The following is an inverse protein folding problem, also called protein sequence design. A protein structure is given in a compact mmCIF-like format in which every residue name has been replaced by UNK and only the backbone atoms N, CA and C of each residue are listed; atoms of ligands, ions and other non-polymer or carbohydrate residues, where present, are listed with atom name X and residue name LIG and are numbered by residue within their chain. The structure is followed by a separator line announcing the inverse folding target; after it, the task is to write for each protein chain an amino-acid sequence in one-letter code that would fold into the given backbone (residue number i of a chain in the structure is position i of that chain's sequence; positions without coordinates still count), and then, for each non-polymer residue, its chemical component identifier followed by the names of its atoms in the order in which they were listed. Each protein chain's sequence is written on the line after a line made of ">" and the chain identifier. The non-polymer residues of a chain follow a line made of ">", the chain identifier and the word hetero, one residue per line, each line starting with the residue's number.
data_IF_183836133714
#
_entry.id   IF_183836133714
#
_cell.length_a   1.000
_cell.length_b   1.000
_cell.length_c   1.000
_cell.angle_alpha   90.00
_cell.angle_beta   90.00
_cell.angle_gamma   90.00
#
_symmetry.space_group_name_H-M   'P 1'
#
loop_
_entity.id
_entity.type
_entity.pdbx_description
1 polymer ?
#
# COMPACT_ATOMS: atom_id res chain seq x y z
N UNK A 1 -11.29 3.78 -6.44
CA UNK A 1 -10.05 4.13 -5.56
C UNK A 1 -10.48 3.42 -4.50
N UNK A 2 -9.46 2.04 -4.16
CA UNK A 2 -9.47 1.16 -3.14
C UNK A 2 -7.70 1.90 -2.44
N UNK A 3 -8.25 1.75 -1.41
CA UNK A 3 -7.00 2.34 -0.06
C UNK A 3 -6.14 1.29 0.34
N UNK A 4 -4.68 1.22 -0.06
CA UNK A 4 -4.24 -0.22 0.75
C UNK A 4 -3.27 0.28 1.71
N UNK A 5 -3.49 0.51 3.13
CA UNK A 5 -2.29 0.51 3.67
C UNK A 5 -1.54 -0.16 3.91
N UNK A 6 -0.14 -0.50 4.06
CA UNK A 6 1.08 -1.45 4.29
C UNK A 6 1.52 -0.86 5.34
N UNK A 7 0.72 -0.43 6.33
CA UNK A 7 1.27 -0.20 7.60
C UNK A 7 1.34 -1.18 8.83
N UNK A 8 2.40 -1.37 9.91
CA UNK A 8 1.87 -2.05 10.90
C UNK A 8 0.59 -1.23 11.55
N UNK A 9 0.53 -0.15 11.21
CA UNK A 9 -0.87 0.39 12.45
C UNK A 9 -2.13 0.02 11.79
N UNK A 10 -2.60 -0.35 10.40
CA UNK A 10 -3.33 -0.27 9.62
C UNK A 10 -4.72 -0.76 10.30
N UNK A 11 -6.29 -0.14 9.99
CA UNK A 11 -6.94 -0.02 10.50
C UNK A 11 -7.54 -1.40 10.85
N UNK A 12 -7.93 -2.29 10.29
CA UNK A 12 -8.24 -3.42 10.15
C UNK A 12 -7.77 -4.50 11.15
N UNK A 13 -6.85 -4.25 11.93
CA UNK A 13 -6.40 -5.10 13.07
C UNK A 13 -5.43 -6.45 12.28
N UNK A 14 -5.11 -6.17 11.12
CA UNK A 14 -4.17 -7.23 10.01
C UNK A 14 -2.45 -6.54 10.26
N UNK A 15 -2.46 -5.40 10.47
CA UNK A 15 -1.22 -5.17 10.02
C UNK A 15 -0.24 -5.58 9.20
N UNK A 16 -0.77 -5.24 7.92
CA UNK A 16 -0.42 -6.05 6.75
C UNK A 16 1.06 -5.35 6.93
N UNK A 17 2.43 -6.92 7.35
CA UNK A 17 3.58 -6.32 7.10
C UNK A 17 4.13 -7.35 6.10
N UNK A 18 3.11 -7.87 5.09
CA UNK A 18 3.10 -8.86 4.37
C UNK A 18 2.31 -8.44 3.04
N UNK A 19 3.94 -8.45 1.63
CA UNK A 19 3.00 -7.97 0.75
C UNK A 19 2.16 -8.94 0.10
N UNK A 20 1.99 -9.90 0.38
CA UNK A 20 1.02 -11.51 -0.25
C UNK A 20 -0.13 -10.79 0.69
N UNK A 21 -0.20 -11.22 1.67
CA UNK A 21 -1.73 -10.45 2.40
C UNK A 21 -2.14 -8.93 1.39
N UNK A 22 -1.47 -8.31 1.57
CA UNK A 22 -1.95 -6.91 0.95
C UNK A 22 -2.15 -6.73 -0.92
N UNK A 23 -1.49 -7.85 -1.74
CA UNK A 23 -1.85 -8.25 -2.90
C UNK A 23 -3.38 -8.96 -2.87
N UNK A 24 -3.68 -9.91 -1.72
CA UNK A 24 -4.63 -10.08 -1.44
C UNK A 24 -5.92 -9.75 -1.14
N UNK A 25 -6.27 -8.37 -0.74
CA UNK A 25 -6.67 -7.90 -0.25
C UNK A 25 -6.85 -6.77 -1.13
N UNK A 26 -6.00 -6.43 -2.25
CA UNK A 26 -6.10 -5.54 -3.24
C UNK A 26 -6.88 -6.17 -4.77
N UNK A 27 -6.33 -7.86 -4.48
CA UNK A 27 -7.54 -8.67 -5.26
C UNK A 27 -9.12 -8.12 -4.74
N UNK A 28 -9.58 -8.62 -3.52
CA UNK A 28 -10.89 -8.53 -3.17
C UNK A 28 -11.29 -6.91 -3.53
N UNK A 29 -10.46 -5.72 -3.71
CA UNK A 29 -10.84 -4.35 -3.61
C UNK A 29 -11.49 -4.16 -5.05
N UNK A 30 -10.49 -4.68 -6.27
CA UNK A 30 -10.75 -4.79 -7.51
C UNK A 30 -11.86 -5.83 -8.12
N UNK A 31 -12.12 -6.76 -7.51
CA UNK A 31 -13.19 -8.00 -7.85
C UNK A 31 -14.52 -7.12 -6.73
N UNK A 32 -14.15 -6.23 -5.73
CA UNK A 32 -15.20 -5.56 -5.28
C UNK A 32 -15.86 -4.22 -6.09
N UNK A 33 -15.02 -3.66 -7.24
CA UNK A 33 -15.30 -2.77 -8.02
C UNK A 33 -14.69 -1.68 -8.18
N UNK A 34 -12.99 -1.85 -7.66
CA UNK A 34 -12.23 -0.58 -7.54
C UNK A 34 -11.25 -0.29 -8.89
N UNK A 35 -11.16 0.53 -9.29
CA UNK A 35 -10.73 0.84 -10.97
C UNK A 35 -9.04 0.70 -10.71
N UNK A 36 -8.74 1.86 -9.44
CA UNK A 36 -7.19 2.20 -8.91
C UNK A 36 -7.17 1.60 -7.53
N UNK A 37 -6.09 0.91 -7.22
CA UNK A 37 -5.33 0.58 -5.89
C UNK A 37 -4.39 1.71 -5.54
N UNK A 38 -4.76 2.58 -4.37
CA UNK A 38 -3.83 3.47 -3.78
C UNK A 38 -2.88 3.12 -2.39
N UNK A 39 -1.90 2.21 -2.72
CA UNK A 39 -0.84 2.14 -1.67
C UNK A 39 -0.19 2.95 -0.89
N UNK A 40 -0.12 3.02 0.63
CA UNK A 40 0.71 3.81 1.20
C UNK A 40 1.50 3.18 2.46
N UNK A 41 2.69 3.28 2.62
CA UNK A 41 3.48 2.73 3.63
C UNK A 41 3.93 3.55 4.77
N UNK A 42 3.49 4.54 4.84
CA UNK A 42 3.38 5.13 6.08
C UNK A 42 1.72 5.91 6.11
N UNK A 43 1.81 6.09 7.55
CA UNK A 43 0.62 6.58 8.05
C UNK A 43 0.65 8.07 8.28
N UNK A 44 -0.38 8.51 7.48
CA UNK A 44 -0.86 9.90 7.87
C UNK A 44 -1.57 10.91 8.80
N UNK A 45 -1.77 9.64 10.14
CA UNK A 45 -2.75 10.03 11.38
C UNK A 45 -1.94 10.99 12.24
N UNK A 46 -2.97 11.05 12.84
CA UNK A 46 -2.58 12.72 13.65
C UNK A 46 -1.20 12.15 14.57
N UNK A 47 -0.74 12.17 14.59
CA UNK A 47 0.67 11.60 15.63
C UNK A 47 1.56 11.00 15.21
N UNK A 48 0.66 10.17 13.84
CA UNK A 48 1.87 9.49 13.44
C UNK A 48 3.31 10.00 13.06
N UNK A 49 4.20 9.27 13.50
CA UNK A 49 5.78 9.41 13.41
C UNK A 49 6.19 8.85 11.73
N UNK A 50 7.09 9.87 11.12
CA UNK A 50 7.49 9.82 9.87
C UNK A 50 8.10 8.42 10.24
N UNK A 51 8.89 7.61 9.01
CA UNK A 51 8.80 6.15 8.51
C UNK A 51 10.71 7.10 7.95
N UNK A 52 11.58 6.11 7.61
CA UNK A 52 12.55 6.56 6.86
C UNK A 52 12.36 6.16 5.72
N UNK A 53 13.18 6.53 4.32
CA UNK A 53 12.98 6.31 3.32
C UNK A 53 12.82 5.06 2.93
N UNK A 54 13.94 4.36 3.13
CA UNK A 54 14.16 3.01 3.03
C UNK A 54 13.24 2.22 3.46
N UNK A 55 12.47 2.40 4.80
CA UNK A 55 11.66 1.62 5.44
C UNK A 55 10.37 1.80 4.61
N UNK A 56 9.70 2.68 4.23
CA UNK A 56 8.27 3.28 3.00
C UNK A 56 8.65 2.25 2.01
N UNK A 57 9.95 2.24 1.35
CA UNK A 57 10.20 1.69 0.21
C UNK A 57 10.02 0.48 0.16
N UNK A 58 11.05 -0.32 1.62
CA UNK A 58 10.64 -1.62 1.77
C UNK A 58 9.17 -2.09 1.91
N UNK A 59 8.33 -1.32 2.64
CA UNK A 59 7.07 -1.80 2.50
C UNK A 59 6.00 -1.51 1.13
N UNK A 60 6.59 -0.83 0.28
CA UNK A 60 5.53 0.03 -1.02
C UNK A 60 6.09 -0.99 -2.48
N UNK A 61 7.41 -0.77 -2.56
CA UNK A 61 7.75 -1.74 -3.58
C UNK A 61 7.60 -3.49 -4.05
N UNK A 62 7.72 -3.83 -3.12
CA UNK A 62 6.43 -5.63 -3.59
C UNK A 62 5.24 -5.89 -3.88
N UNK A 63 4.52 -4.49 -2.84
CA UNK A 63 3.27 -4.32 -3.32
C UNK A 63 2.94 -3.89 -4.84
N UNK A 64 3.44 -3.25 -5.32
CA UNK A 64 3.24 -1.99 -6.43
C UNK A 64 3.76 -3.25 -7.49
N UNK A 65 4.41 -3.48 -7.31
CA UNK A 65 5.31 -4.60 -8.22
C UNK A 65 4.62 -6.05 -8.47
N UNK A 66 3.93 -6.41 -7.50
CA UNK A 66 2.88 -7.41 -7.55
C UNK A 66 1.41 -7.29 -7.86
N UNK A 67 1.04 -6.25 -7.94
CA UNK A 67 0.09 -5.58 -8.30
C UNK A 67 -0.20 -4.90 -10.04
N UNK A 68 1.24 -4.18 -9.90
CA UNK A 68 1.39 -3.77 -11.50
C UNK A 68 1.37 -4.87 -12.61
N UNK A 69 1.96 -5.84 -11.89
CA UNK A 69 2.82 -7.04 -13.00
C UNK A 69 1.46 -8.46 -12.64
N UNK A 70 0.91 -8.82 -11.46
CA UNK A 70 0.75 -10.04 -11.66
C UNK A 70 -1.08 -9.69 -11.67
N UNK A 71 -1.34 -8.53 -11.61
CA UNK A 71 -2.98 -8.22 -11.35
C UNK A 71 -2.95 -7.27 -12.49
N UNK A 72 -2.04 -6.51 -13.26
CA UNK A 72 -2.19 -5.40 -14.15
C UNK A 72 -2.90 -4.10 -13.09
N UNK A 73 -3.03 -3.97 -12.26
CA UNK A 73 -3.72 -3.17 -11.66
C UNK A 73 -3.20 -1.50 -12.14
N UNK A 74 -4.31 -0.64 -12.37
CA UNK A 74 -3.89 0.61 -11.72
C UNK A 74 -3.54 1.36 -10.62
N UNK A 75 -2.18 1.36 -10.07
CA UNK A 75 -2.03 1.85 -9.04
C UNK A 75 -1.27 3.09 -8.97
N UNK A 76 -1.91 3.64 -7.52
CA UNK A 76 -1.60 5.60 -6.66
C UNK A 76 -0.49 4.86 -6.13
N UNK A 77 0.67 5.99 -5.80
CA UNK A 77 1.10 5.76 -4.40
C UNK A 77 1.31 6.75 -3.49
N UNK A 78 0.62 6.46 -2.50
CA UNK A 78 0.46 7.78 -1.64
C UNK A 78 1.48 7.79 -0.61
N UNK A 79 2.22 8.56 -1.13
CA UNK A 79 3.38 9.31 -0.71
C UNK A 79 3.90 10.95 -0.49
N UNK A 80 4.28 11.93 0.08
CA UNK A 80 4.75 12.89 0.39
C UNK A 80 6.40 12.76 -0.07
N UNK A 81 7.12 11.93 -0.15
CA UNK A 81 8.73 11.41 -0.22
C UNK A 81 8.71 11.31 -1.77
N UNK A 82 9.63 12.45 -2.36
CA UNK A 82 9.82 12.18 -3.92
C UNK A 82 10.81 10.85 -4.13
N UNK A 83 11.50 10.19 -3.64
CA UNK A 83 12.38 9.55 -3.76
C UNK A 83 11.12 8.02 -3.81
N UNK A 84 10.27 8.33 -3.47
CA UNK A 84 9.19 7.15 -3.83
C UNK A 84 8.25 7.16 -4.27
N UNK A 85 8.02 8.52 -5.15
CA UNK A 85 7.18 9.00 -6.23
C UNK A 85 7.41 8.49 -7.49
#
# INVERSE_FOLDING_TARGET
>A
MGVLNVTPDSFSGDGIMDAQAAVTRARQMLADGADIIDVGGESTRPGAQSVPLEEELRRVMPVVQALTGDLGAVVSVDTMKSAVA
#
